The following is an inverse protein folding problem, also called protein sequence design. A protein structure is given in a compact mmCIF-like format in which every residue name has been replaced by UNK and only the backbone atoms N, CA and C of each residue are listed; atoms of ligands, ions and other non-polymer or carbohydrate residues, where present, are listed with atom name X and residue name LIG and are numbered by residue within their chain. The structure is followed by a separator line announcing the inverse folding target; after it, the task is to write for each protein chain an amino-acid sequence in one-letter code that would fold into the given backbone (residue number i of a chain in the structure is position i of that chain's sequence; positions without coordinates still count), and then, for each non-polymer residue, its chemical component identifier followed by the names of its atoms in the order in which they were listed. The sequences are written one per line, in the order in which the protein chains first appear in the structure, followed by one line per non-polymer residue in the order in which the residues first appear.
data_IF_818423342531
#
_entry.id   IF_818423342531
#
_cell.length_a   1.000
_cell.length_b   1.000
_cell.length_c   1.000
_cell.angle_alpha   90.00
_cell.angle_beta   90.00
_cell.angle_gamma   90.00
#
_symmetry.space_group_name_H-M   'P 1'
#
loop_
_entity.id
_entity.type
_entity.pdbx_description
1 polymer ?
#
# COMPACT_ATOMS: atom_id res chain seq x y z
N UNK A 1 -0.93 -11.25 -11.79
CA UNK A 1 -0.13 -10.31 -13.18
C UNK A 1 -0.42 -9.92 -14.26
N UNK A 2 -0.24 -8.70 -14.73
CA UNK A 2 -0.57 -7.80 -15.81
C UNK A 2 0.15 -8.55 -17.18
N UNK A 3 -0.02 -9.05 -18.39
CA UNK A 3 0.19 -10.18 -18.93
C UNK A 3 -1.32 -9.36 -19.97
N UNK A 4 -0.51 -9.25 -21.31
CA UNK A 4 -1.63 -8.44 -22.30
C UNK A 4 -2.75 -9.48 -22.16
N UNK A 5 -2.20 -10.78 -22.79
CA UNK A 5 -3.00 -12.05 -22.71
C UNK A 5 -4.16 -12.26 -21.74
N UNK A 6 -3.88 -11.90 -20.50
CA UNK A 6 -4.79 -11.95 -19.44
C UNK A 6 -5.78 -10.81 -19.50
N UNK A 7 -5.53 -9.56 -19.67
CA UNK A 7 -6.36 -8.48 -20.22
C UNK A 7 -6.89 -8.99 -21.64
N UNK A 8 -6.89 -9.19 -22.51
CA UNK A 8 -7.67 -9.79 -23.57
C UNK A 8 -8.56 -10.97 -23.53
N UNK A 9 -8.16 -11.88 -22.53
CA UNK A 9 -8.97 -13.23 -21.75
C UNK A 9 -9.68 -12.04 -20.79
N UNK A 10 -10.01 -11.27 -20.33
CA UNK A 10 -10.87 -10.64 -19.67
C UNK A 10 -11.82 -9.81 -20.20
N UNK A 11 -11.49 -9.29 -21.26
CA UNK A 11 -12.02 -8.68 -22.17
C UNK A 11 -13.23 -9.30 -23.34
N UNK A 12 -12.29 -10.55 -23.18
CA UNK A 12 -13.67 -11.64 -24.25
C UNK A 12 -14.22 -12.67 -23.21
N UNK A 13 -14.01 -12.41 -22.17
CA UNK A 13 -15.08 -12.54 -20.82
C UNK A 13 -16.33 -11.76 -20.97
N UNK A 14 -16.20 -10.63 -21.21
CA UNK A 14 -16.99 -9.23 -21.08
C UNK A 14 -16.86 -8.80 -19.72
N UNK A 15 -15.71 -8.97 -19.41
CA UNK A 15 -15.06 -8.14 -18.01
C UNK A 15 -14.54 -7.29 -18.01
N UNK A 16 -14.46 -5.69 -17.03
CA UNK A 16 -13.93 -4.56 -17.33
C UNK A 16 -12.48 -4.55 -15.92
N UNK A 17 -11.71 -4.29 -16.39
CA UNK A 17 -10.36 -4.32 -15.83
C UNK A 17 -9.88 -2.73 -15.28
N UNK A 18 -9.15 -2.33 -14.41
CA UNK A 18 -8.38 -1.34 -14.03
C UNK A 18 -7.25 -2.13 -12.91
N UNK A 19 -5.92 -1.85 -13.91
CA UNK A 19 -4.86 -2.48 -13.23
C UNK A 19 -3.39 -1.74 -13.12
N UNK A 20 -2.74 -1.88 -12.18
CA UNK A 20 -1.18 -1.33 -12.20
C UNK A 20 -0.41 -1.54 -13.02
N UNK A 21 -0.04 -0.44 -14.05
CA UNK A 21 0.52 -0.63 -15.05
C UNK A 21 2.00 -0.58 -14.57
N UNK A 22 3.41 -1.17 -14.93
CA UNK A 22 4.74 -1.48 -14.73
C UNK A 22 5.34 -0.31 -15.95
N UNK A 23 5.61 0.51 -14.82
CA UNK A 23 6.36 1.56 -16.31
C UNK A 23 7.58 1.24 -16.19
N UNK A 24 7.97 0.45 -17.29
CA UNK A 24 9.59 0.06 -17.85
C UNK A 24 10.37 0.99 -18.48
N UNK A 25 9.65 2.05 -19.17
CA UNK A 25 10.33 3.24 -19.93
C UNK A 25 9.15 4.57 -19.40
N UNK A 26 10.37 5.74 -19.40
CA UNK A 26 9.44 6.71 -19.30
C UNK A 26 8.85 7.01 -20.50
N UNK A 27 7.03 7.17 -20.11
CA UNK A 27 6.22 7.19 -21.98
C UNK A 27 6.86 8.39 -22.24
N UNK A 28 6.64 8.56 -23.71
CA UNK A 28 7.43 10.13 -24.72
C UNK A 28 6.49 11.00 -23.86
N UNK A 29 5.02 11.13 -23.71
CA UNK A 29 4.52 12.42 -23.47
C UNK A 29 4.59 12.47 -21.80
N UNK A 30 5.48 11.87 -21.12
CA UNK A 30 6.04 12.18 -20.02
C UNK A 30 7.09 12.78 -20.04
N UNK A 31 8.22 12.43 -20.86
CA UNK A 31 9.31 12.77 -20.97
C UNK A 31 9.08 14.12 -21.50
N UNK A 32 8.42 14.53 -22.92
CA UNK A 32 7.99 15.64 -23.34
C UNK A 32 7.93 16.60 -22.17
N UNK A 33 6.82 16.30 -21.13
CA UNK A 33 6.12 17.69 -20.70
C UNK A 33 7.47 17.79 -19.13
N UNK A 34 7.90 16.68 -19.14
CA UNK A 34 9.52 16.97 -17.85
C UNK A 34 10.27 18.29 -18.68
N UNK A 35 10.44 17.85 -20.31
CA UNK A 35 11.08 18.62 -20.83
C UNK A 35 10.90 20.50 -20.75
N UNK A 36 9.94 20.50 -20.61
CA UNK A 36 8.82 21.50 -21.00
C UNK A 36 8.52 22.26 -19.24
N UNK A 37 7.87 21.36 -18.68
CA UNK A 37 7.69 22.34 -16.91
C UNK A 37 7.82 20.88 -16.06
N UNK A 38 7.99 21.42 -14.88
CA UNK A 38 8.18 20.87 -13.40
C UNK A 38 6.74 19.88 -12.95
N UNK A 39 6.55 18.16 -13.02
CA UNK A 39 5.40 17.92 -12.99
C UNK A 39 4.60 18.47 -11.39
N UNK A 40 3.77 18.47 -11.53
CA UNK A 40 2.80 18.95 -10.17
C UNK A 40 2.42 17.77 -9.58
N UNK A 41 2.42 18.34 -7.74
CA UNK A 41 1.17 17.13 -7.21
C UNK A 41 0.40 16.79 -7.97
N UNK A 42 -0.14 15.43 -8.12
CA UNK A 42 -1.49 14.95 -8.36
C UNK A 42 -1.98 15.21 -9.68
N UNK A 43 -1.13 15.69 -10.58
CA UNK A 43 -0.69 15.54 -12.10
C UNK A 43 -1.27 14.24 -12.68
N UNK A 44 -2.18 14.18 -13.38
CA UNK A 44 -2.95 13.32 -14.45
C UNK A 44 -2.31 13.49 -15.52
N UNK A 45 -1.92 12.28 -16.60
CA UNK A 45 -1.50 12.67 -17.77
C UNK A 45 -2.57 10.76 -18.27
N UNK A 46 -3.07 11.27 -19.63
CA UNK A 46 -3.92 10.15 -20.25
C UNK A 46 -3.26 9.38 -21.58
N UNK A 47 -2.58 8.63 -21.79
CA UNK A 47 -2.56 8.00 -23.20
C UNK A 47 -3.47 7.15 -23.25
N UNK A 48 -3.66 7.16 -24.75
CA UNK A 48 -4.91 6.52 -25.63
C UNK A 48 -3.93 5.40 -26.10
N UNK A 49 -4.55 4.28 -26.20
CA UNK A 49 -4.52 3.25 -27.03
C UNK A 49 -5.53 2.52 -27.58
N UNK A 50 -5.38 1.53 -28.95
CA UNK A 50 -6.63 1.21 -29.44
C UNK A 50 -7.65 0.68 -28.73
N UNK A 51 -7.16 -0.45 -27.69
CA UNK A 51 -8.44 -1.05 -27.10
C UNK A 51 -8.32 -0.97 -25.31
N UNK A 52 -7.56 0.54 -24.86
CA UNK A 52 -7.23 0.66 -23.39
C UNK A 52 -6.50 1.92 -23.61
N UNK A 53 -6.10 2.56 -22.34
CA UNK A 53 -6.08 4.07 -21.53
C UNK A 53 -5.21 3.64 -20.61
N UNK A 54 -4.07 4.26 -20.49
CA UNK A 54 -3.11 4.05 -19.19
C UNK A 54 -3.25 5.57 -19.11
N UNK A 55 -3.01 5.72 -17.53
CA UNK A 55 -3.37 7.03 -16.83
C UNK A 55 -2.04 7.05 -15.97
N UNK A 56 -1.66 7.82 -16.08
CA UNK A 56 -0.20 8.36 -15.19
C UNK A 56 -0.62 9.68 -13.89
N UNK A 57 -0.31 9.10 -12.91
CA UNK A 57 -0.24 9.84 -12.02
C UNK A 57 1.23 10.22 -11.23
N UNK A 58 1.16 11.81 -11.03
CA UNK A 58 2.17 11.61 -10.69
C UNK A 58 2.26 12.58 -9.42
N UNK A 59 2.69 12.11 -8.06
CA UNK A 59 2.78 11.99 -6.52
C UNK A 59 4.07 12.66 -5.83
N UNK A 60 3.90 13.86 -5.12
CA UNK A 60 5.58 14.46 -4.95
C UNK A 60 5.97 13.56 -3.45
N UNK A 61 5.03 13.25 -2.47
CA UNK A 61 5.23 12.67 -1.43
C UNK A 61 6.08 11.37 -1.91
N UNK A 62 5.64 10.59 -2.84
CA UNK A 62 5.69 9.31 -3.38
C UNK A 62 7.09 9.50 -4.00
N UNK A 63 7.01 10.94 -4.87
CA UNK A 63 8.80 11.52 -5.50
C UNK A 63 9.63 11.51 -4.69
N UNK A 64 9.44 11.73 -3.34
CA UNK A 64 10.37 12.04 -2.33
C UNK A 64 11.26 10.96 -1.72
N UNK A 65 9.64 9.45 -1.46
CA UNK A 65 10.42 8.36 -1.37
C UNK A 65 10.86 7.34 -1.94
N UNK A 66 10.37 7.43 -3.31
CA UNK A 66 11.11 6.37 -4.24
C UNK A 66 12.55 7.34 -4.33
N UNK A 67 12.84 8.49 -4.28
CA UNK A 67 14.12 9.56 -4.47
C UNK A 67 15.21 8.82 -3.22
N UNK A 68 14.80 9.21 -1.78
CA UNK A 68 15.29 8.22 -0.66
C UNK A 68 15.67 7.01 -1.09
N UNK A 69 14.70 5.82 -1.16
CA UNK A 69 15.15 4.42 -2.49
C UNK A 69 16.01 4.57 -3.08
N UNK A 70 15.95 5.22 -4.11
CA UNK A 70 17.08 4.62 -5.39
C UNK A 70 18.20 5.23 -4.57
N UNK A 71 18.32 6.46 -3.96
CA UNK A 71 20.05 6.89 -3.40
C UNK A 71 20.17 5.93 -2.25
N UNK A 72 19.75 5.07 -1.43
CA UNK A 72 19.89 4.11 -0.72
C UNK A 72 20.79 2.81 -1.44
N UNK A 73 19.93 2.55 -2.90
CA UNK A 73 20.05 1.31 -3.72
C UNK A 73 21.40 1.67 -4.30
N UNK A 74 21.62 3.14 -4.85
CA UNK A 74 22.97 3.46 -5.27
C UNK A 74 24.24 3.59 -3.88
N UNK A 75 24.59 3.67 -2.84
CA UNK A 75 24.75 3.80 -2.04
C UNK A 75 25.56 2.25 -1.57
N UNK A 76 24.35 1.42 -1.94
CA UNK A 76 25.07 0.00 -2.10
C UNK A 76 25.27 -0.30 -3.08
N UNK A 77 25.10 -0.08 -4.48
CA UNK A 77 26.00 -0.40 -5.81
C UNK A 77 27.58 0.44 -5.68
N UNK A 78 27.36 1.39 -5.28
CA UNK A 78 28.59 2.14 -4.67
C UNK A 78 29.90 1.64 -3.94
N UNK A 79 29.38 0.53 -2.78
CA UNK A 79 30.12 -0.25 -2.23
C UNK A 79 30.56 -1.49 -2.81
N UNK A 80 29.32 -1.80 -3.64
CA UNK A 80 29.66 -3.44 -4.48
C UNK A 80 30.94 -3.06 -5.48
N UNK A 81 30.68 -1.99 -6.08
CA UNK A 81 31.70 -1.39 -7.15
C UNK A 81 33.13 -1.13 -6.53
N UNK A 82 33.00 -0.53 -5.35
CA UNK A 82 34.48 -0.11 -4.69
C UNK A 82 35.27 -1.26 -3.63
N UNK A 83 34.41 -2.56 -3.84
CA UNK A 83 34.69 -3.97 -3.48
C UNK A 83 34.77 -3.88 -1.78
N UNK A 84 33.72 -3.00 -1.24
CA UNK A 84 33.44 -2.72 0.34
C UNK A 84 32.42 -3.59 0.34
N UNK A 85 31.46 -4.38 -0.61
CA UNK A 85 30.84 -5.56 -0.44
C UNK A 85 30.88 -6.38 -0.78
N UNK A 86 30.31 -7.48 -0.53
CA UNK A 86 29.96 -8.93 -1.32
C UNK A 86 29.18 -8.73 -2.66
N UNK A 87 29.46 -9.13 -3.74
CA UNK A 87 28.83 -9.52 -4.86
C UNK A 87 27.14 -9.86 -4.58
N UNK A 88 26.40 -9.17 -4.34
CA UNK A 88 24.88 -9.27 -4.59
C UNK A 88 24.13 -8.79 -5.60
N UNK A 89 23.38 -9.43 -6.24
CA UNK A 89 22.56 -9.01 -7.29
C UNK A 89 22.17 -7.84 -7.10
N UNK A 90 22.36 -6.51 -7.49
CA UNK A 90 22.23 -5.08 -7.33
C UNK A 90 21.78 -4.44 -8.86
N UNK A 91 20.27 -3.56 -9.03
CA UNK A 91 19.89 -3.30 -9.80
C UNK A 91 20.69 -2.01 -10.82
N UNK A 92 21.55 -1.25 -10.36
CA UNK A 92 22.56 -0.21 -10.70
C UNK A 92 23.75 -0.95 -10.66
N UNK A 93 24.42 -1.91 -10.45
CA UNK A 93 25.52 -2.51 -11.40
C UNK A 93 25.47 -3.75 -12.20
N UNK A 94 26.19 -2.95 -13.44
CA UNK A 94 26.44 -3.85 -14.45
C UNK A 94 27.48 -4.90 -14.51
N UNK A 95 27.49 -5.66 -14.99
CA UNK A 95 28.24 -6.97 -15.45
C UNK A 95 28.66 -7.25 -16.50
N UNK A 96 28.25 -6.26 -17.14
CA UNK A 96 28.54 -6.82 -19.07
C UNK A 96 30.23 -6.41 -19.30
N UNK A 97 30.91 -6.07 -18.78
CA UNK A 97 32.15 -5.18 -18.59
C UNK A 97 33.44 -6.12 -17.89
N UNK A 98 34.56 -6.31 -18.50
CA UNK A 98 35.69 -6.87 -17.26
C UNK A 98 35.41 -5.98 -16.44
N UNK A 99 34.58 -5.72 -15.31
CA UNK A 99 34.75 -4.69 -13.92
C UNK A 99 33.36 -4.20 -13.61
N UNK A 100 33.25 -4.14 -12.20
CA UNK A 100 32.07 -3.69 -11.85
C UNK A 100 31.77 -2.56 -11.78
N UNK A 101 30.78 -2.19 -12.54
CA UNK A 101 30.74 -0.49 -12.88
C UNK A 101 28.92 -0.24 -12.78
N UNK A 102 28.73 1.05 -11.97
CA UNK A 102 27.40 1.62 -11.81
C UNK A 102 26.71 1.98 -13.30
N UNK A 103 25.74 1.48 -13.86
CA UNK A 103 24.56 1.99 -14.69
C UNK A 103 23.85 3.16 -14.36
N UNK A 104 24.69 4.40 -14.65
CA UNK A 104 24.12 5.44 -15.00
C UNK A 104 22.76 5.81 -15.96
N UNK A 105 22.74 5.10 -16.65
CA UNK A 105 20.96 5.13 -17.51
C UNK A 105 20.16 4.38 -16.84
N UNK A 106 20.44 3.22 -15.82
CA UNK A 106 19.61 2.75 -15.19
C UNK A 106 19.12 3.83 -13.73
N UNK A 107 19.99 4.36 -13.37
CA UNK A 107 20.10 5.48 -12.35
C UNK A 107 19.22 6.68 -12.74
N UNK A 108 19.92 7.28 -14.03
CA UNK A 108 19.20 8.58 -14.51
C UNK A 108 17.09 8.24 -14.93
N UNK A 109 17.18 6.85 -15.65
CA UNK A 109 15.44 6.36 -15.35
C UNK A 109 14.76 6.13 -14.31
N UNK A 110 15.28 5.81 -12.93
CA UNK A 110 14.85 5.71 -11.94
C UNK A 110 14.49 6.85 -11.29
N UNK A 111 15.17 7.67 -11.80
CA UNK A 111 14.80 9.47 -10.75
C UNK A 111 13.65 10.10 -12.12
N UNK A 112 13.90 9.84 -12.95
CA UNK A 112 12.89 10.21 -14.19
C UNK A 112 11.46 9.82 -14.17
N UNK A 113 11.14 8.64 -13.22
CA UNK A 113 10.10 7.91 -12.81
C UNK A 113 9.54 7.52 -11.75
N UNK A 114 10.62 8.48 -10.87
CA UNK A 114 10.30 8.93 -9.45
C UNK A 114 8.40 9.52 -8.92
N UNK A 115 8.21 9.47 -8.34
CA UNK A 115 6.56 9.42 -8.11
C UNK A 115 5.59 9.42 -8.99
N UNK A 116 5.83 8.50 -10.22
CA UNK A 116 4.98 8.28 -11.03
C UNK A 116 4.39 6.75 -10.75
N UNK A 117 2.75 6.86 -11.20
CA UNK A 117 2.24 5.67 -11.31
C UNK A 117 1.66 5.54 -12.47
N UNK A 118 1.44 4.53 -12.79
CA UNK A 118 0.37 4.08 -14.09
C UNK A 118 -0.28 3.19 -13.64
N UNK A 119 -1.65 3.42 -14.18
CA UNK A 119 -2.80 2.29 -14.50
C UNK A 119 -3.49 1.97 -15.65
N UNK A 120 -3.53 0.96 -15.91
CA UNK A 120 -4.10 0.77 -17.30
C UNK A 120 -6.10 0.22 -17.43
N UNK A 121 -6.19 0.24 -18.15
CA UNK A 121 -8.25 -0.30 -17.97
C UNK A 121 -8.75 0.43 -19.57
N UNK A 122 -9.72 -1.08 -19.26
CA UNK A 122 -10.57 -0.28 -21.32
C UNK A 122 -11.51 0.43 -20.53
N UNK A 123 -11.83 1.24 -19.52
CA UNK A 123 -13.07 1.33 -19.41
C UNK A 123 -13.07 2.63 -19.22
N UNK A 124 -14.10 3.26 -20.29
CA UNK A 124 -14.26 4.85 -20.05
C UNK A 124 -14.88 5.54 -19.51
N UNK A 125 -13.99 5.75 -18.53
CA UNK A 125 -14.54 6.47 -17.42
C UNK A 125 -13.44 7.94 -16.99
N UNK A 126 -13.53 9.39 -16.41
CA UNK A 126 -12.77 9.89 -15.99
C UNK A 126 -11.67 9.62 -15.06
N UNK A 127 -10.53 9.80 -15.59
CA UNK A 127 -8.78 9.57 -15.27
C UNK A 127 -9.04 9.55 -13.09
N UNK A 128 -9.49 10.48 -12.43
CA UNK A 128 -9.94 10.19 -11.34
C UNK A 128 -10.50 9.13 -10.81
N UNK A 129 -11.98 8.80 -11.38
CA UNK A 129 -12.72 8.02 -10.71
C UNK A 129 -12.22 6.85 -10.76
N UNK A 130 -11.09 6.58 -11.62
CA UNK A 130 -10.24 4.65 -12.07
C UNK A 130 -9.08 5.05 -10.70
N UNK A 131 -8.35 6.16 -10.92
CA UNK A 131 -7.83 6.39 -9.30
C UNK A 131 -8.53 6.12 -8.40
N UNK A 132 -9.51 6.69 -8.07
CA UNK A 132 -10.30 6.11 -6.81
C UNK A 132 -10.87 4.49 -6.70
N UNK A 133 -11.28 4.26 -8.13
CA UNK A 133 -11.41 3.19 -7.99
C UNK A 133 -10.59 1.65 -7.36
N UNK A 134 -9.27 2.15 -8.01
CA UNK A 134 -8.06 1.51 -7.79
C UNK A 134 -7.54 1.43 -6.57
N UNK A 135 -7.70 2.83 -5.68
CA UNK A 135 -7.31 2.64 -4.43
C UNK A 135 -8.31 2.30 -3.50
N UNK A 136 -9.47 1.42 -3.49
CA UNK A 136 -10.66 0.80 -3.10
C UNK A 136 -9.76 -0.86 -2.92
N UNK A 137 -8.56 -1.28 -3.98
CA UNK A 137 -7.91 -2.12 -3.84
C UNK A 137 -7.40 -2.62 -2.14
N UNK A 138 -6.96 -0.99 -1.95
CA UNK A 138 -5.66 -0.74 -0.57
C UNK A 138 -6.56 -0.81 0.52
N UNK A 139 -8.00 -1.04 0.58
CA UNK A 139 -8.97 -1.18 1.90
C UNK A 139 -8.87 -2.61 1.91
N UNK A 140 -9.30 -3.13 0.76
CA UNK A 140 -8.93 -4.91 1.01
C UNK A 140 -8.00 -5.40 1.10
N UNK A 141 -6.72 -5.18 0.79
CA UNK A 141 -5.61 -5.52 1.06
C UNK A 141 -5.09 -5.43 2.94
N UNK A 142 -5.76 -4.19 3.02
CA UNK A 142 -5.83 -3.49 4.92
C UNK A 142 -6.17 -4.45 5.24
N UNK A 143 -7.29 -5.06 5.03
CA UNK A 143 -8.43 -5.69 5.50
C UNK A 143 -7.57 -7.29 5.67
N UNK A 144 -7.27 -7.81 4.68
CA UNK A 144 -6.52 -9.25 4.64
C UNK A 144 -5.22 -9.08 5.54
N UNK A 145 -4.59 -7.90 5.26
CA UNK A 145 -3.25 -7.78 6.95
C UNK A 145 -4.23 -7.81 8.22
N UNK A 146 -4.95 -7.16 8.36
CA UNK A 146 -5.93 -6.74 9.76
C UNK A 146 -5.82 -8.65 10.34
N UNK A 147 -7.20 -9.14 9.05
CA UNK A 147 -6.98 -10.36 9.56
C UNK A 147 -5.93 -11.41 9.66
N UNK A 148 -4.66 -11.38 9.05
CA UNK A 148 -3.45 -12.06 9.29
C UNK A 148 -3.12 -12.09 10.36
N UNK A 149 -2.67 -10.62 11.13
CA UNK A 149 -1.69 -9.98 11.95
C UNK A 149 -2.90 -9.23 13.01
N UNK A 150 -3.40 -9.08 12.82
CA UNK A 150 -4.33 -8.63 14.20
C UNK A 150 -5.41 -9.38 14.78
N UNK A 151 -5.41 -10.22 14.23
CA UNK A 151 -6.95 -11.05 15.02
C UNK A 151 -6.46 -12.03 14.29
N UNK A 152 -5.47 -12.88 13.96
CA UNK A 152 -4.85 -13.83 13.81
C UNK A 152 -5.45 -15.03 13.24
N UNK A 153 -6.23 -14.49 12.09
CA UNK A 153 -6.65 -15.83 11.68
C UNK A 153 -6.01 -16.86 10.92
N UNK A 154 -4.56 -16.95 11.22
CA UNK A 154 -3.58 -17.38 10.47
C UNK A 154 -2.62 -18.12 11.84
N UNK A 155 -2.11 -19.25 12.15
CA UNK A 155 -2.62 -20.68 12.21
C UNK A 155 -4.09 -20.75 12.12
N UNK A 156 -4.91 -21.81 11.92
CA UNK A 156 -5.75 -22.36 11.92
C UNK A 156 -5.80 -23.81 12.79
N UNK A 157 -5.80 -23.75 13.79
CA UNK A 157 -5.67 -25.00 14.56
C UNK A 157 -6.81 -26.18 14.67
N UNK A 158 -7.83 -25.89 13.85
CA UNK A 158 -9.17 -26.69 14.46
C UNK A 158 -8.87 -27.83 13.38
N UNK A 159 -9.53 -28.49 13.16
CA UNK A 159 -9.29 -29.93 12.01
C UNK A 159 -10.71 -30.28 11.56
N UNK A 160 -12.22 -30.00 12.58
CA UNK A 160 -13.56 -30.02 12.60
C UNK A 160 -13.77 -29.16 11.79
N UNK A 161 -14.78 -29.17 10.33
CA UNK A 161 -15.40 -28.21 9.71
C UNK A 161 -15.85 -27.23 10.44
N UNK A 162 -16.76 -27.43 11.61
CA UNK A 162 -17.78 -26.67 11.96
C UNK A 162 -16.44 -25.50 12.77
N UNK A 163 -15.83 -26.22 13.73
CA UNK A 163 -14.82 -24.94 14.08
C UNK A 163 -14.09 -24.30 13.77
N UNK A 164 -13.59 -24.67 12.05
CA UNK A 164 -13.01 -23.86 11.52
C UNK A 164 -14.01 -22.74 10.95
N UNK A 165 -15.20 -23.44 10.34
CA UNK A 165 -16.10 -21.82 9.95
C UNK A 165 -16.34 -21.14 11.13
N UNK A 166 -16.49 -21.70 12.71
CA UNK A 166 -16.91 -20.72 13.76
C UNK A 166 -15.78 -19.80 13.99
N UNK A 167 -14.34 -20.69 13.62
CA UNK A 167 -13.22 -19.31 14.08
C UNK A 167 -13.42 -18.61 12.67
N UNK A 168 -13.27 -18.74 11.04
CA UNK A 168 -13.37 -17.77 10.46
C UNK A 168 -14.79 -16.89 10.58
N UNK A 169 -16.19 -17.20 11.00
CA UNK A 169 -17.16 -16.37 11.36
C UNK A 169 -16.44 -15.07 12.26
N UNK A 170 -16.15 -15.66 13.38
CA UNK A 170 -15.47 -14.77 14.81
C UNK A 170 -14.32 -13.78 14.26
N UNK A 171 -13.66 -14.06 13.27
CA UNK A 171 -12.69 -13.07 12.60
C UNK A 171 -13.08 -12.37 11.60
N UNK A 172 -14.04 -12.56 10.63
CA UNK A 172 -14.57 -12.27 9.79
C UNK A 172 -15.59 -10.42 10.81
N UNK A 173 -16.39 -11.40 11.75
CA UNK A 173 -17.13 -10.43 12.40
C UNK A 173 -16.25 -9.43 13.13
N UNK A 174 -15.27 -9.87 13.70
CA UNK A 174 -14.22 -8.84 14.45
C UNK A 174 -13.34 -8.11 13.25
N UNK A 175 -13.12 -8.84 12.12
CA UNK A 175 -12.67 -7.94 11.14
C UNK A 175 -13.99 -6.52 10.54
N UNK A 176 -14.90 -6.77 10.59
CA UNK A 176 -16.62 -6.04 10.00
C UNK A 176 -16.68 -4.42 11.11
N UNK A 177 -16.56 -5.14 12.61
CA UNK A 177 -16.87 -4.43 13.42
C UNK A 177 -15.57 -3.72 14.14
N UNK A 178 -13.77 -4.07 13.52
CA UNK A 178 -13.08 -3.12 13.65
C UNK A 178 -12.94 -2.47 12.13
N UNK A 179 -13.14 -2.67 11.50
CA UNK A 179 -13.42 -1.08 10.01
C UNK A 179 -14.26 0.09 10.61
N UNK A 180 -15.28 -0.56 11.31
CA UNK A 180 -16.71 0.05 11.42
C UNK A 180 -16.18 1.34 12.46
N UNK A 181 -15.21 1.03 13.40
CA UNK A 181 -14.84 1.64 14.54
C UNK A 181 -13.99 2.31 13.79
N UNK A 182 -12.72 2.07 12.65
CA UNK A 182 -11.46 2.80 12.35
C UNK A 182 -12.15 4.14 11.10
N UNK A 183 -13.69 3.47 10.89
CA UNK A 183 -14.40 4.68 9.64
C UNK A 183 -14.70 5.69 10.87
N UNK A 184 -15.41 5.58 11.91
CA UNK A 184 -15.92 6.46 13.08
C UNK A 184 -15.06 6.89 13.94
N UNK A 185 -13.87 6.39 13.66
CA UNK A 185 -12.96 7.19 15.06
C UNK A 185 -12.08 7.69 14.08
N UNK A 186 -11.63 7.65 12.58
CA UNK A 186 -10.58 7.74 12.38
C UNK A 186 -9.43 7.49 12.32
N UNK A 187 -9.10 6.56 13.27
CA UNK A 187 -7.83 5.69 14.01
C UNK A 187 -7.68 4.18 13.66
N UNK A 188 -6.30 3.44 13.52
CA UNK A 188 -6.74 2.31 13.23
C UNK A 188 -7.09 1.60 14.41
N UNK A 189 -7.58 0.42 14.49
CA UNK A 189 -8.34 -0.51 16.09
C UNK A 189 -6.94 -0.76 16.26
N UNK A 190 -6.06 -0.99 16.46
CA UNK A 190 -4.67 -1.01 17.42
C UNK A 190 -4.69 0.25 18.12
N UNK A 191 -4.58 1.65 17.52
CA UNK A 191 -4.60 2.52 17.91
C UNK A 191 -5.40 2.97 19.45
N UNK A 192 -6.63 2.86 19.12
CA UNK A 192 -7.99 2.83 19.36
C UNK A 192 -7.86 2.07 20.45
N UNK A 193 -7.62 0.22 20.68
CA UNK A 193 -7.32 -0.49 21.15
C UNK A 193 -6.48 -0.04 22.58
N UNK A 194 -5.21 0.83 22.23
CA UNK A 194 -4.23 1.05 22.82
C UNK A 194 -4.52 2.25 23.87
N UNK A 195 -5.65 3.03 23.43
CA UNK A 195 -5.55 4.38 23.93
C UNK A 195 -7.16 3.75 25.12
N UNK A 196 -7.98 2.54 24.93
CA UNK A 196 -8.75 1.80 25.89
C UNK A 196 -8.63 1.23 26.64
N UNK A 197 -7.20 0.48 26.60
CA UNK A 197 -6.82 -0.47 27.36
C UNK A 197 -5.93 0.17 28.85
N UNK A 198 -5.50 1.22 29.50
CA UNK A 198 -5.43 2.28 30.14
C UNK A 198 -6.87 2.15 31.43
N UNK A 199 -7.92 2.34 30.78
CA UNK A 199 -9.14 3.23 31.38
C UNK A 199 -9.68 1.53 32.23
N UNK A 200 -9.47 1.19 33.27
CA UNK A 200 -9.95 0.52 34.29
C UNK A 200 -10.81 1.13 35.12
N UNK A 201 -11.78 0.21 35.57
CA UNK A 201 -12.52 0.38 36.91
C UNK A 201 -12.00 -0.76 37.99
N UNK A 202 -12.08 -0.70 39.20
CA UNK A 202 -11.76 -1.67 39.95
C UNK A 202 -12.43 -2.10 40.98
N UNK A 203 -12.98 -2.91 41.64
CA UNK A 203 -13.55 -2.65 43.09
C UNK A 203 -12.32 -2.87 43.63
N UNK A 204 -12.86 -2.17 45.03
CA UNK A 204 -12.03 -1.73 46.70
C UNK A 204 -12.67 -2.20 47.73
N UNK A 205 -12.03 -3.26 48.05
CA UNK A 205 -12.39 -3.63 49.56
C UNK A 205 -12.03 -3.30 50.85
N UNK A 206 -12.49 -2.84 51.75
CA UNK A 206 -12.45 -1.77 52.79
C UNK A 206 -13.43 -1.80 53.73
N UNK A 207 -12.45 -2.62 54.84
CA UNK A 207 -13.19 -2.92 56.31
C UNK A 207 -14.43 -4.27 55.59
N UNK A 208 -14.00 -5.14 54.68
CA UNK A 208 -15.28 -6.46 54.51
C UNK A 208 -16.42 -5.59 53.39
N UNK A 209 -16.16 -4.03 52.62
CA UNK A 209 -17.20 -3.70 52.02
C UNK A 209 -16.44 -2.97 50.70
N UNK A 210 -16.99 -3.49 49.53
CA UNK A 210 -16.69 -3.24 48.35
C UNK A 210 -17.46 -1.95 47.80
N UNK A 211 -16.10 -1.23 47.52
CA UNK A 211 -16.26 -0.07 46.66
C UNK A 211 -16.08 -0.47 44.92
N UNK A 212 -16.50 0.69 44.30
CA UNK A 212 -16.42 0.42 43.08
C UNK A 212 -15.25 1.95 42.46
N UNK A 213 -14.16 1.72 42.11
CA UNK A 213 -13.74 2.51 41.84
C UNK A 213 -14.14 2.71 39.68
N UNK A 214 -14.23 3.77 39.70
CA UNK A 214 -15.04 4.24 38.56
C UNK A 214 -13.96 4.54 37.57
N UNK A 215 -13.59 4.11 36.35
CA UNK A 215 -12.63 4.62 35.33
C UNK A 215 -12.74 6.25 35.26
N UNK A 216 -11.93 6.62 35.30
CA UNK A 216 -11.43 8.36 34.56
C UNK A 216 -10.85 7.93 33.23
N UNK A 217 -12.04 8.53 32.32
CA UNK A 217 -11.87 8.52 30.93
C UNK A 217 -11.51 10.29 30.58
N UNK A 218 -10.32 9.90 30.16
CA UNK A 218 -9.39 10.95 29.39
C UNK A 218 -10.63 12.04 28.48
N UNK A 219 -10.65 13.40 28.12
CA UNK A 219 -11.22 13.93 27.25
C UNK A 219 -11.13 13.53 26.01
N UNK A 220 -9.76 13.68 25.21
CA UNK A 220 -9.55 12.70 24.33
C UNK A 220 -10.30 11.69 23.59
N UNK A 221 -10.43 11.17 24.83
CA UNK A 221 -10.81 9.46 24.49
C UNK A 221 -12.62 9.35 24.35
N UNK A 222 -13.45 10.46 25.16
CA UNK A 222 -14.82 10.74 25.46
C UNK A 222 -14.91 11.58 23.91
N UNK A 223 -14.20 11.78 23.22
CA UNK A 223 -14.85 12.24 21.90
C UNK A 223 -14.73 11.60 20.40
N UNK A 224 -13.65 10.33 20.85
CA UNK A 224 -13.46 9.22 20.06
C UNK A 224 -14.46 8.76 19.86
N UNK A 225 -15.39 7.85 21.46
CA UNK A 225 -16.42 6.99 21.57
C UNK A 225 -18.27 8.10 21.21
N UNK A 226 -18.26 9.50 21.26
CA UNK A 226 -19.42 10.27 20.38
C UNK A 226 -19.18 10.40 19.16
#
# INVERSE_FOLDING_TARGET
MLSLKNLEALSCAGYHYIVGSRISKVPYDIAQYQKQQTLTDNQIMVTHKDNYKVIYQYRAKRAALDVKNIEKQIAKARRIVNGQAPMKRNRFVSLKTRGKKLNHALIDKAYALAGIKGYVTDLDLHPEKIIAAYHHLFEVEASFRMAKSDLKARPIFHHKREAIEAHLTIVLTSMAVSRRIEWLTGISIKRFVKNLRPIRSGIVTLNGKEYVADAEVPKDIHKLIQ
#
